data_IF_601765766714
#
_entry.id   IF_601765766714
#
_cell.length_a   1.000
_cell.length_b   1.000
_cell.length_c   1.000
_cell.angle_alpha   90.00
_cell.angle_beta   90.00
_cell.angle_gamma   90.00
#
_symmetry.space_group_name_H-M   'P 1'
#
loop_
_entity.id
_entity.type
_entity.pdbx_description
1 polymer ?
#
# COMPACT_ATOMS: atom_id res chain seq x y z
N UNK A 1 -22.14 3.81 -4.35
CA UNK A 1 -21.47 3.52 -3.19
C UNK A 1 -21.11 4.09 -2.24
N UNK A 2 -21.00 3.78 -0.45
CA UNK A 2 -20.56 4.29 0.28
C UNK A 2 -19.20 3.89 0.18
N UNK A 3 -18.50 4.72 0.78
CA UNK A 3 -17.01 5.17 0.66
C UNK A 3 -16.62 4.53 2.07
N UNK A 4 -15.31 3.60 2.70
CA UNK A 4 -15.24 3.02 3.56
C UNK A 4 -14.30 4.58 4.47
N UNK A 5 -13.96 4.01 6.33
CA UNK A 5 -14.26 5.36 6.62
C UNK A 5 -12.92 4.96 7.05
N UNK A 6 -12.14 6.35 7.63
CA UNK A 6 -11.15 5.85 8.33
C UNK A 6 -10.46 4.66 9.39
N UNK A 7 -11.67 5.03 10.42
CA UNK A 7 -11.61 3.95 11.44
C UNK A 7 -12.47 2.61 11.01
N UNK A 8 -13.13 2.44 9.79
CA UNK A 8 -13.51 1.21 9.26
C UNK A 8 -12.43 0.17 9.03
N UNK A 9 -11.55 1.01 8.29
CA UNK A 9 -10.11 0.46 8.50
C UNK A 9 -9.12 0.20 8.98
N UNK A 10 -9.04 1.26 10.12
CA UNK A 10 -8.31 1.22 11.61
C UNK A 10 -8.96 -0.13 12.35
N UNK A 11 -10.16 0.11 12.45
CA UNK A 11 -10.47 -1.58 13.17
C UNK A 11 -9.91 -3.04 12.60
N UNK A 12 -10.11 -2.55 11.43
CA UNK A 12 -9.96 -3.86 10.44
C UNK A 12 -8.68 -4.19 10.47
N UNK A 13 -7.43 -3.20 10.62
CA UNK A 13 -5.75 -3.56 10.75
C UNK A 13 -5.93 -3.97 12.19
N UNK A 14 -6.44 -2.95 13.44
CA UNK A 14 -6.31 -3.74 14.55
C UNK A 14 -6.42 -4.80 15.03
N UNK A 15 -7.64 -5.74 14.27
CA UNK A 15 -8.24 -6.75 14.44
C UNK A 15 -7.16 -7.44 13.86
N UNK A 16 -6.22 -7.31 12.85
CA UNK A 16 -5.55 -8.09 11.85
C UNK A 16 -4.09 -8.52 12.81
N UNK A 17 -3.87 -7.04 13.58
CA UNK A 17 -2.77 -6.99 14.16
C UNK A 17 -3.19 -7.91 15.24
N UNK A 18 -3.80 -8.02 16.04
CA UNK A 18 -4.25 -8.55 17.35
C UNK A 18 -4.17 -10.27 16.39
N UNK A 19 -4.88 -11.03 15.61
CA UNK A 19 -4.73 -11.88 14.86
C UNK A 19 -3.64 -12.64 15.10
N UNK A 20 -2.34 -11.86 14.37
CA UNK A 20 -1.11 -12.02 14.11
C UNK A 20 -0.15 -11.71 14.96
N UNK A 21 -0.66 -11.85 16.42
CA UNK A 21 0.59 -11.18 17.17
C UNK A 21 1.19 -12.70 18.07
N UNK A 22 0.44 -13.59 17.32
CA UNK A 22 1.24 -14.86 17.92
C UNK A 22 1.79 -15.40 17.02
N UNK A 23 1.90 -14.93 15.82
CA UNK A 23 2.19 -16.06 14.47
C UNK A 23 4.07 -15.95 14.70
N UNK A 24 4.95 -17.14 14.74
CA UNK A 24 6.01 -16.61 14.82
C UNK A 24 6.54 -16.17 13.24
N UNK A 25 7.10 -15.22 13.02
CA UNK A 25 7.73 -14.48 11.54
C UNK A 25 8.74 -15.30 11.46
N UNK A 26 9.44 -15.68 10.08
CA UNK A 26 11.01 -15.97 9.51
C UNK A 26 11.83 -14.92 8.91
N UNK A 27 11.27 -13.67 8.54
CA UNK A 27 11.74 -12.33 8.26
C UNK A 27 10.97 -11.26 8.13
N UNK A 28 12.05 -10.60 8.52
CA UNK A 28 12.27 -9.29 8.85
C UNK A 28 11.49 -7.85 8.06
N UNK A 29 10.02 -8.42 7.13
CA UNK A 29 9.33 -8.00 6.55
C UNK A 29 8.24 -6.81 7.00
N UNK A 30 8.09 -6.18 5.86
CA UNK A 30 7.02 -4.79 6.53
C UNK A 30 6.31 -4.07 5.74
N UNK A 31 5.17 -3.92 5.43
CA UNK A 31 4.24 -3.33 4.73
C UNK A 31 4.13 -1.35 4.81
N UNK A 32 4.76 -0.71 3.87
CA UNK A 32 4.77 0.25 4.11
C UNK A 32 3.96 1.23 3.37
N UNK A 33 3.66 2.56 3.58
CA UNK A 33 2.50 3.15 2.90
C UNK A 33 3.30 4.46 2.83
N UNK A 34 3.15 5.36 1.90
CA UNK A 34 4.15 6.44 1.54
C UNK A 34 3.11 7.74 0.55
N UNK A 35 3.01 8.60 0.91
CA UNK A 35 2.11 10.13 0.04
C UNK A 35 2.62 9.72 -1.39
N UNK A 36 2.34 9.52 -2.35
CA UNK A 36 2.25 10.27 -4.02
C UNK A 36 1.55 11.76 -3.98
N UNK A 37 2.21 12.22 -5.17
CA UNK A 37 1.66 13.43 -5.48
C UNK A 37 0.33 13.63 -6.78
N UNK A 38 -0.35 14.45 -6.50
CA UNK A 38 -1.50 14.24 -7.52
C UNK A 38 -1.49 14.11 -8.90
N UNK A 39 -0.42 14.86 -8.63
CA UNK A 39 -0.07 14.98 -10.78
C UNK A 39 0.16 13.16 -11.13
N UNK A 40 0.19 12.29 -10.40
CA UNK A 40 0.33 10.96 -10.52
C UNK A 40 -0.55 10.49 -11.40
N UNK A 41 -2.02 11.06 -10.77
CA UNK A 41 -3.48 11.05 -11.06
C UNK A 41 -3.38 11.63 -12.74
N UNK A 42 -2.84 12.26 -13.51
CA UNK A 42 -2.90 12.79 -14.53
C UNK A 42 -1.61 12.20 -15.75
N UNK A 43 -0.83 11.49 -14.84
CA UNK A 43 0.59 11.10 -15.64
C UNK A 43 0.08 9.88 -16.35
N UNK A 44 0.64 9.70 -17.81
CA UNK A 44 -0.03 8.69 -17.97
C UNK A 44 1.13 7.72 -17.58
N UNK A 45 2.51 7.57 -17.59
CA UNK A 45 3.55 6.60 -17.16
C UNK A 45 3.26 6.11 -16.20
N UNK A 46 2.69 6.96 -15.01
CA UNK A 46 2.11 6.40 -13.50
C UNK A 46 1.05 5.33 -13.37
N UNK A 47 -0.33 6.15 -14.34
CA UNK A 47 -1.60 4.97 -15.00
C UNK A 47 -0.83 3.79 -15.47
N UNK A 48 0.20 3.86 -16.18
CA UNK A 48 0.55 2.47 -16.84
C UNK A 48 1.46 1.44 -15.44
N UNK A 49 1.77 2.43 -14.74
CA UNK A 49 2.72 1.69 -13.74
C UNK A 49 1.45 0.74 -12.56
N UNK A 50 0.06 1.37 -12.77
CA UNK A 50 -0.67 1.14 -11.50
C UNK A 50 -1.38 -0.17 -11.70
N UNK A 51 -0.61 -0.90 -10.87
CA UNK A 51 -0.90 -3.41 -10.93
C UNK A 51 -2.40 -3.05 -10.44
N UNK A 52 -2.16 -2.42 -9.13
CA UNK A 52 -3.86 -2.57 -8.58
C UNK A 52 -3.95 -1.30 -7.66
N UNK A 53 -5.39 -0.69 -8.03
CA UNK A 53 -6.62 -1.00 -8.86
C UNK A 53 -6.35 -1.18 -10.09
N UNK A 54 -6.69 -2.19 -10.68
CA UNK A 54 -6.49 -1.92 -12.22
C UNK A 54 -7.28 -1.34 -13.01
N UNK A 55 -7.43 -1.14 -14.90
CA UNK A 55 -8.34 -0.86 -15.29
C UNK A 55 -10.20 -1.40 -15.00
N UNK A 56 -9.93 -2.73 -14.18
CA UNK A 56 -11.18 -3.49 -13.53
C UNK A 56 -11.57 -2.32 -12.64
N UNK A 57 -10.91 -1.87 -12.06
CA UNK A 57 -11.90 -1.08 -10.81
C UNK A 57 -11.41 0.38 -10.87
N UNK A 58 -13.10 0.96 -11.77
CA UNK A 58 -13.15 2.37 -12.00
C UNK A 58 -12.80 3.57 -10.36
N UNK A 59 -12.83 4.46 -10.77
CA UNK A 59 -12.82 5.44 -9.64
C UNK A 59 -14.12 5.05 -8.93
N UNK A 60 -14.05 5.39 -7.59
CA UNK A 60 -15.08 5.00 -6.62
C UNK A 60 -15.63 6.72 -6.47
N UNK A 61 -14.61 7.66 -6.42
CA UNK A 61 -15.59 9.28 -6.76
C UNK A 61 -14.54 9.89 -7.87
N UNK A 62 -15.46 10.78 -8.52
CA UNK A 62 -14.67 11.83 -9.45
C UNK A 62 -13.61 12.50 -8.60
N UNK A 63 -13.29 12.94 -7.18
CA UNK A 63 -12.48 13.48 -6.51
C UNK A 63 -12.04 12.44 -5.83
N UNK A 64 -10.38 12.37 -6.12
CA UNK A 64 -9.85 11.15 -4.71
C UNK A 64 -9.53 11.89 -3.77
N UNK A 65 -9.89 11.46 -2.68
CA UNK A 65 -9.23 11.59 -1.31
C UNK A 65 -7.65 11.57 -1.14
N UNK A 66 -7.00 11.20 -1.39
CA UNK A 66 -5.67 10.82 -1.56
C UNK A 66 -4.82 10.36 -2.18
N UNK A 67 -3.57 10.08 -2.69
CA UNK A 67 -2.96 9.66 -3.98
C UNK A 67 -1.71 8.46 -2.40
N UNK A 68 -1.20 7.65 -2.88
CA UNK A 68 -0.35 6.14 -1.71
C UNK A 68 0.11 5.79 -2.72
N UNK A 69 1.20 4.96 -2.06
CA UNK A 69 1.71 4.22 -2.52
C UNK A 69 2.06 3.17 -1.40
N UNK A 70 1.67 2.03 -1.66
CA UNK A 70 1.69 0.70 -0.96
C UNK A 70 2.94 0.07 -0.74
N UNK A 71 3.73 -0.59 -0.18
CA UNK A 71 4.59 -1.48 -0.75
C UNK A 71 5.04 -2.52 0.09
N UNK A 72 5.95 -3.10 -0.21
CA UNK A 72 6.36 -4.55 0.87
C UNK A 72 8.21 -4.27 0.75
N UNK A 73 8.76 -4.59 1.94
CA UNK A 73 10.51 -4.23 1.95
C UNK A 73 10.90 -5.62 3.01
N UNK A 74 12.12 -6.03 2.88
CA UNK A 74 12.76 -6.31 3.79
C UNK A 74 13.70 -5.27 4.78
N UNK A 75 13.45 -4.00 4.58
CA UNK A 75 13.82 -2.53 5.20
C UNK A 75 13.08 -2.27 6.31
N UNK A 76 13.21 -1.68 7.20
CA UNK A 76 12.64 -0.37 7.78
C UNK A 76 11.47 0.44 6.56
N UNK A 77 10.70 0.98 7.11
CA UNK A 77 10.15 1.80 6.18
C UNK A 77 11.13 3.40 5.49
N UNK A 78 12.00 3.52 6.73
CA UNK A 78 12.41 4.85 6.63
C UNK A 78 13.56 4.55 5.57
N UNK A 79 14.09 3.79 5.56
CA UNK A 79 15.61 3.13 5.09
C UNK A 79 14.78 2.74 3.64
N UNK A 80 13.68 2.04 3.67
CA UNK A 80 13.01 1.96 2.44
C UNK A 80 12.51 3.43 1.40
N UNK A 81 12.33 4.32 2.67
CA UNK A 81 12.08 5.79 1.91
C UNK A 81 13.41 6.53 0.90
N UNK A 82 14.13 6.36 1.75
CA UNK A 82 15.84 6.49 1.44
C UNK A 82 16.25 6.07 0.06
N UNK A 83 16.02 4.58 -0.13
CA UNK A 83 16.10 3.98 -1.16
C UNK A 83 15.17 4.60 -2.51
N UNK A 84 13.81 4.70 -2.32
CA UNK A 84 13.02 5.55 -3.18
C UNK A 84 13.69 6.81 -3.80
N UNK A 85 14.11 7.23 -2.58
CA UNK A 85 14.82 8.76 -2.86
C UNK A 85 16.12 8.76 -3.65
N UNK A 86 16.90 7.87 -3.72
CA UNK A 86 17.63 7.83 -4.54
C UNK A 86 17.42 7.91 -6.36
N UNK A 87 16.00 7.28 -6.23
CA UNK A 87 15.01 6.91 -7.89
C UNK A 87 16.00 5.88 -8.47
N UNK A 88 16.62 5.33 -7.66
CA UNK A 88 17.50 3.75 -8.17
C UNK A 88 16.80 2.91 -8.17
N UNK A 89 17.02 1.45 -9.03
CA UNK A 89 16.00 0.01 -8.71
C UNK A 89 14.91 -0.06 -8.89
N UNK A 90 14.48 -1.36 -9.19
CA UNK A 90 13.00 -1.92 -9.39
C UNK A 90 12.03 -1.29 -8.75
N UNK A 91 12.34 -1.19 -7.56
CA UNK A 91 11.18 -0.91 -6.31
C UNK A 91 10.58 0.44 -6.84
N UNK A 92 11.13 1.54 -7.15
CA UNK A 92 11.61 2.90 -7.54
C UNK A 92 10.53 3.63 -8.26
N UNK A 93 9.54 2.75 -8.73
CA UNK A 93 8.76 2.89 -9.82
C UNK A 93 8.23 4.32 -10.38
N UNK A 94 7.63 4.69 -9.08
CA UNK A 94 6.63 6.15 -8.65
C UNK A 94 7.83 7.34 -8.42
N UNK A 95 8.63 6.59 -7.12
CA UNK A 95 10.07 7.88 -7.46
C UNK A 95 10.92 8.68 -8.31
N UNK A 96 10.75 7.64 -9.65
CA UNK A 96 12.09 7.42 -10.80
C UNK A 96 10.74 8.69 -11.37
N UNK A 97 9.56 8.94 -11.49
CA UNK A 97 9.07 9.75 -12.39
C UNK A 97 8.93 10.99 -11.49
N UNK A 98 9.44 11.17 -10.39
CA UNK A 98 9.41 12.25 -9.61
C UNK A 98 7.85 12.43 -8.91
N UNK A 99 7.01 11.48 -8.94
CA UNK A 99 5.70 11.24 -8.42
C UNK A 99 5.20 10.95 -6.87
N UNK A 100 6.60 10.48 -6.31
CA UNK A 100 6.45 10.29 -5.09
C UNK A 100 6.71 11.61 -4.41
N UNK A 101 5.56 11.84 -3.27
CA UNK A 101 5.77 13.32 -2.29
C UNK A 101 7.23 13.56 -2.37
N UNK A 102 7.86 14.84 -2.00
CA UNK A 102 8.92 15.47 -1.19
C UNK A 102 8.86 15.37 -0.08
N UNK A 103 10.10 15.37 0.53
CA UNK A 103 10.08 15.34 2.16
C UNK A 103 11.15 14.60 3.10
N UNK A 104 10.80 14.76 4.25
CA UNK A 104 11.29 13.77 4.92
C UNK A 104 10.52 12.38 5.06
N UNK A 105 10.26 10.94 5.68
CA UNK A 105 9.53 9.68 5.60
C UNK A 105 8.33 10.17 6.71
N UNK A 106 8.74 11.25 7.94
CA UNK A 106 8.04 11.64 9.12
C UNK A 106 6.69 12.34 8.19
N UNK A 107 6.75 13.15 7.06
CA UNK A 107 6.12 14.10 6.77
C UNK A 107 5.23 13.48 5.44
N UNK A 108 6.10 12.67 4.70
CA UNK A 108 5.32 11.62 3.28
C UNK A 108 5.23 9.92 4.14
N UNK A 109 5.19 9.30 4.75
CA UNK A 109 4.60 8.31 5.70
C UNK A 109 4.59 7.72 6.61
N UNK A 110 5.06 8.21 7.83
CA UNK A 110 5.06 7.60 9.17
C UNK A 110 4.12 7.29 9.65
N UNK A 111 3.22 8.17 9.79
CA UNK A 111 1.74 8.47 10.02
C UNK A 111 0.91 6.95 9.73
N UNK A 112 0.67 7.06 8.25
CA UNK A 112 -0.01 6.25 7.61
C UNK A 112 0.38 4.81 7.50
N UNK A 113 1.85 4.75 7.69
CA UNK A 113 2.26 3.55 7.77
C UNK A 113 2.10 3.11 9.16
N UNK A 114 2.30 3.68 10.33
CA UNK A 114 1.56 3.28 11.47
C UNK A 114 0.61 3.41 11.74
N UNK A 115 -0.49 3.80 11.19
CA UNK A 115 -2.41 3.19 11.41
C UNK A 115 -2.02 2.28 10.48
N UNK A 116 -1.71 2.26 9.28
CA UNK A 116 -2.62 0.70 8.71
C UNK A 116 -0.94 0.19 7.66
N UNK A 117 0.28 -0.10 8.06
CA UNK A 117 1.54 -0.51 7.50
C UNK A 117 1.30 -1.82 8.67
N UNK A 118 1.80 -2.75 8.39
CA UNK A 118 2.72 -4.01 9.23
C UNK A 118 4.00 -3.97 9.28
N UNK A 119 4.24 -4.69 10.30
CA UNK A 119 5.75 -5.04 10.55
C UNK A 119 5.43 -6.84 10.58
N UNK A 120 6.68 -7.21 10.53
CA UNK A 120 7.53 -8.66 10.79
C UNK A 120 6.26 -9.76 9.91
N UNK A 121 5.65 -9.07 9.01
CA UNK A 121 4.93 -10.27 8.14
C UNK A 121 5.39 -11.31 7.42
N UNK A 122 6.30 -11.54 7.38
CA UNK A 122 7.50 -12.52 6.66
C UNK A 122 7.33 -13.61 7.06
N UNK A 123 5.85 -14.28 7.24
CA UNK A 123 5.49 -15.90 7.68
C UNK A 123 5.46 -16.96 6.58
N UNK A 124 6.36 -17.70 6.67
CA UNK A 124 6.48 -19.12 5.83
C UNK A 124 5.33 -19.39 5.33
N UNK A 125 3.85 -19.99 5.68
CA UNK A 125 2.43 -20.05 5.54
C UNK A 125 1.50 -18.72 5.31
N UNK A 126 2.27 -17.88 5.06
CA UNK A 126 1.50 -16.79 4.76
C UNK A 126 1.66 -16.04 3.55
N UNK A 127 1.06 -15.44 2.57
CA UNK A 127 1.96 -14.72 1.83
C UNK A 127 1.75 -13.18 1.76
N UNK A 128 2.71 -12.32 2.21
CA UNK A 128 2.61 -10.89 2.73
C UNK A 128 2.08 -10.31 1.57
N UNK A 129 2.49 -10.36 0.31
CA UNK A 129 2.01 -10.06 -0.96
C UNK A 129 0.27 -9.87 -0.82
N UNK A 130 -0.38 -10.65 -0.34
CA UNK A 130 -1.91 -10.50 -0.24
C UNK A 130 -1.73 -9.60 0.96
N UNK A 131 -0.96 -9.86 1.81
CA UNK A 131 -2.02 -8.71 2.83
C UNK A 131 -1.22 -7.28 3.15
N UNK A 132 -0.39 -7.04 2.08
CA UNK A 132 0.29 -5.36 0.85
C UNK A 132 -1.15 -5.19 -0.18
N UNK A 133 -1.60 -6.17 -0.60
CA UNK A 133 -2.88 -5.74 -1.85
C UNK A 133 -3.90 -5.59 -1.48
N UNK A 134 -4.29 -6.30 0.09
CA UNK A 134 -5.32 -5.95 1.19
C UNK A 134 -5.39 -4.52 1.77
N UNK A 135 -4.20 -3.91 1.95
CA UNK A 135 -3.96 -3.01 2.82
C UNK A 135 -4.24 -1.67 0.95
N UNK A 136 -3.65 -1.98 0.47
CA UNK A 136 -3.76 -1.18 -1.01
C UNK A 136 -5.67 -1.07 -1.46
N UNK A 137 -6.17 -2.23 -1.03
CA UNK A 137 -7.32 -2.68 -1.27
C UNK A 137 -8.61 -1.60 -0.42
N UNK A 138 -7.99 -1.66 0.84
CA UNK A 138 -9.18 -0.71 2.01
C UNK A 138 -8.44 1.08 1.19
N UNK A 139 -7.78 1.26 1.02
CA UNK A 139 -7.01 2.67 0.85
C UNK A 139 -8.28 3.16 -0.51
N UNK A 140 -7.94 2.46 -1.57
CA UNK A 140 -9.04 2.27 -2.91
C UNK A 140 -10.36 2.54 -2.17
N UNK A 141 -11.08 1.35 -1.40
CA UNK A 141 -12.69 1.67 -0.81
C UNK A 141 -12.64 2.96 -0.19
N UNK A 142 -11.51 3.48 0.55
CA UNK A 142 -11.77 5.03 1.13
C UNK A 142 -11.68 6.23 0.29
N UNK A 143 -11.54 5.94 -1.15
CA UNK A 143 -11.21 6.94 -1.87
C UNK A 143 -10.20 7.42 -2.59
N UNK A 144 -9.23 6.47 -1.87
CA UNK A 144 -7.66 7.00 -2.35
C UNK A 144 -7.37 6.54 -3.90
N UNK A 145 -6.54 7.25 -4.30
CA UNK A 145 -5.56 6.04 -5.52
C UNK A 145 -4.30 5.58 -4.67
N UNK A 146 -3.93 4.77 -5.62
CA UNK A 146 -2.90 3.35 -5.18
C UNK A 146 -1.95 2.67 -5.84
N UNK A 147 -0.92 2.99 -5.77
CA UNK A 147 0.53 2.24 -6.59
C UNK A 147 0.96 1.34 -5.37
N UNK A 148 2.10 0.80 -6.15
CA UNK A 148 3.35 0.02 -5.49
C UNK A 148 2.98 -1.51 -5.40
N UNK A 149 1.60 -2.22 -5.27
CA UNK A 149 1.39 -3.39 -4.01
C UNK A 149 1.08 -3.68 -5.65
N UNK A 150 1.52 -5.73 -5.30
CA UNK A 150 1.74 -6.80 -5.98
C UNK A 150 0.15 -6.69 -6.72
N UNK A 151 0.44 -7.23 -7.95
CA UNK A 151 -0.54 -7.28 -8.86
C UNK A 151 -1.37 -9.08 -8.88
N UNK A 152 -2.40 -9.51 -8.35
CA UNK A 152 -2.84 -10.49 -8.61
C UNK A 152 -3.32 -10.73 -9.54
N UNK A 153 -3.50 -12.35 -10.16
CA UNK A 153 -4.45 -12.81 -11.20
C UNK A 153 -5.38 -13.33 -10.75
N UNK A 154 -5.69 -13.73 -9.66
CA UNK A 154 -6.96 -14.76 -8.34
C UNK A 154 -8.12 -14.26 -8.47
N UNK A 155 -9.24 -14.62 -9.35
CA UNK A 155 -9.90 -14.78 -8.96
C UNK A 155 -10.93 -14.65 -7.44
N UNK A 156 -11.44 -13.41 -7.28
CA UNK A 156 -12.04 -13.17 -5.81
C UNK A 156 -10.66 -12.78 -4.90
N UNK A 157 -9.43 -13.01 -5.47
CA UNK A 157 -7.95 -12.32 -4.39
C UNK A 157 -8.34 -11.71 -3.46
N UNK A 158 -9.03 -10.81 -3.40
CA UNK A 158 -9.30 -9.91 -2.36
C UNK A 158 -10.16 -10.10 -0.87
N UNK A 159 -11.62 -10.72 -1.52
CA UNK A 159 -12.52 -11.94 -0.80
C UNK A 159 -12.99 -10.41 0.27
N UNK A 160 -13.42 -11.26 1.36
CA UNK A 160 -13.76 -10.26 2.63
C UNK A 160 -12.60 -9.83 3.46
N UNK A 161 -11.97 -10.98 3.47
CA UNK A 161 -10.25 -10.84 4.10
C UNK A 161 -9.55 -11.18 3.28
N UNK A 162 -8.31 -10.80 4.10
CA UNK A 162 -7.04 -11.16 3.44
C UNK A 162 -6.40 -12.44 2.95
N UNK A 163 -6.96 -13.60 3.82
CA UNK A 163 -6.77 -14.92 4.36
C UNK A 163 -8.09 -15.90 4.46
N UNK A 164 -9.33 -15.42 3.72
CA UNK A 164 -10.20 -15.97 2.62
C UNK A 164 -9.31 -16.94 1.62
#
# INVERSE_FOLDING_TARGET
MRLQTEDEFGEKVARLREAFRWDRFEATISIYILKVKPEAFSDARAKAKRTFPSQKYPSLIDTPTGYVYVGLTGLSAEDRYAVHQTKTGKACKIAKLGLLADGSYEVVGKELTNLYGFKQVGWSNKKPEKLESWVAWNFYKMGYWVWGSHYHNEANFLGTNPFE
#
